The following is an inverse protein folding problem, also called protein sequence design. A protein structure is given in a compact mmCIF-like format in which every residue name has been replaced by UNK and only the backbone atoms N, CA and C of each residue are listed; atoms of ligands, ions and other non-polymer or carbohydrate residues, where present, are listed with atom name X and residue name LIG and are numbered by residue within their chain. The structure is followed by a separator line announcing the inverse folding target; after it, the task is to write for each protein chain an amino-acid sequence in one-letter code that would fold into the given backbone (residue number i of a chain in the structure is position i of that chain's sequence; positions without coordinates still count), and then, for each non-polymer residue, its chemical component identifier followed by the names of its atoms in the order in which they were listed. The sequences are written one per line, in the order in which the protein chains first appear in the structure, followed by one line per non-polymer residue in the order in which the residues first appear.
data_IF_905730856181
#
_entry.id   IF_905730856181
#
_cell.length_a   1.000
_cell.length_b   1.000
_cell.length_c   1.000
_cell.angle_alpha   90.00
_cell.angle_beta   90.00
_cell.angle_gamma   90.00
#
_symmetry.space_group_name_H-M   'P 1'
#
loop_
_entity.id
_entity.type
_entity.pdbx_description
1 polymer ?
#
# COMPACT_ATOMS: atom_id res chain seq x y z
N UNK A 1 -14.52 -5.65 -4.78
CA UNK A 1 -13.90 -5.59 -3.17
C UNK A 1 -14.46 -6.15 -2.40
N UNK A 2 -13.88 -6.38 -1.17
CA UNK A 2 -14.38 -7.27 0.24
C UNK A 2 -14.64 -6.40 1.28
N UNK A 3 -15.48 -6.18 1.87
CA UNK A 3 -15.13 -5.89 3.80
C UNK A 3 -14.28 -6.94 4.30
N UNK A 4 -13.18 -6.18 4.44
CA UNK A 4 -12.17 -7.53 5.37
C UNK A 4 -12.00 -7.40 6.55
N UNK A 5 -12.18 -8.91 7.23
CA UNK A 5 -12.14 -9.00 8.70
C UNK A 5 -11.04 -8.33 9.32
N UNK A 6 -11.53 -7.62 10.79
CA UNK A 6 -10.49 -7.83 11.63
C UNK A 6 -10.27 -8.66 12.93
N UNK A 7 -8.80 -8.65 13.23
CA UNK A 7 -8.71 -10.14 14.32
C UNK A 7 -7.30 -9.24 14.94
N UNK A 8 -8.36 -9.63 16.44
CA UNK A 8 -6.91 -9.89 17.76
C UNK A 8 -5.87 -10.76 17.37
N UNK A 9 -4.72 -9.52 17.47
CA UNK A 9 -3.29 -10.72 17.56
C UNK A 9 -2.86 -10.39 19.38
N UNK A 10 -2.78 -11.80 19.85
CA UNK A 10 -2.61 -11.99 20.89
C UNK A 10 -0.72 -11.87 20.64
N UNK A 11 -0.57 -12.37 19.87
CA UNK A 11 1.38 -12.28 20.16
C UNK A 11 1.34 -10.65 20.04
N UNK A 12 1.31 -10.17 19.07
CA UNK A 12 1.29 -8.60 19.39
C UNK A 12 0.85 -7.83 20.31
N UNK A 13 -0.17 -8.14 20.92
CA UNK A 13 -0.51 -7.70 22.05
C UNK A 13 0.16 -7.78 23.41
N UNK A 14 0.85 -9.18 23.55
CA UNK A 14 2.11 -9.48 24.60
C UNK A 14 3.27 -9.06 23.77
N UNK A 15 3.91 -8.96 22.73
CA UNK A 15 4.57 -8.50 23.22
C UNK A 15 4.83 -6.61 22.67
N UNK A 16 3.89 -6.19 22.60
CA UNK A 16 4.09 -4.52 22.83
C UNK A 16 3.65 -4.09 23.85
N UNK A 17 2.77 -4.49 24.75
CA UNK A 17 1.86 -3.96 25.59
C UNK A 17 0.91 -3.12 25.26
N UNK A 18 0.00 -3.28 24.25
CA UNK A 18 -0.81 -2.61 23.33
C UNK A 18 -2.16 -3.80 23.10
N UNK A 19 -3.45 -3.01 23.07
CA UNK A 19 -4.16 -4.07 22.69
C UNK A 19 -4.36 -4.26 20.96
N UNK A 20 -4.11 -5.13 20.33
CA UNK A 20 -3.75 -5.15 18.80
C UNK A 20 -4.35 -6.04 17.90
N UNK A 21 -5.10 -5.61 16.91
CA UNK A 21 -6.16 -6.09 16.20
C UNK A 21 -5.20 -5.59 14.68
N UNK A 22 -5.83 -6.85 13.88
CA UNK A 22 -5.12 -6.59 12.49
C UNK A 22 -6.05 -6.67 11.65
N UNK A 23 -6.25 -5.92 10.37
CA UNK A 23 -6.59 -5.47 9.56
C UNK A 23 -6.46 -6.36 7.85
N UNK A 24 -7.36 -6.97 7.87
CA UNK A 24 -6.67 -8.51 6.98
C UNK A 24 -6.91 -8.04 5.24
N UNK A 25 -6.45 -7.15 5.15
CA UNK A 25 -5.98 -6.31 3.42
C UNK A 25 -5.46 -7.54 2.75
N UNK A 26 -5.03 -8.35 3.14
CA UNK A 26 -4.53 -9.51 2.23
C UNK A 26 -5.40 -10.59 2.06
N UNK A 27 -7.15 -10.67 2.44
CA UNK A 27 -7.90 -10.83 1.67
C UNK A 27 -8.47 -10.64 0.92
N UNK A 28 -8.32 -9.32 0.34
CA UNK A 28 -8.83 -8.85 -0.64
C UNK A 28 -9.00 -9.86 -1.93
N UNK A 29 -9.64 -10.12 -3.01
CA UNK A 29 -9.59 -10.75 -4.40
C UNK A 29 -8.25 -10.56 -5.37
N UNK A 30 -7.55 -8.98 -4.93
CA UNK A 30 -6.08 -8.94 -5.24
C UNK A 30 -4.93 -9.06 -4.32
N UNK A 31 -5.16 -9.88 -3.09
CA UNK A 31 -4.49 -10.08 -2.07
C UNK A 31 -3.45 -8.55 -1.81
N UNK A 32 -4.38 -7.11 -1.83
CA UNK A 32 -3.71 -6.32 -1.13
C UNK A 32 -5.18 -5.15 -1.14
N UNK A 33 -5.34 -4.25 -0.52
CA UNK A 33 -5.47 -2.99 -0.22
C UNK A 33 -5.90 -2.41 -1.55
N UNK A 34 -4.67 -2.43 -3.12
CA UNK A 34 -5.17 -1.56 -3.69
C UNK A 34 -6.36 -1.62 -4.74
N UNK A 35 -6.50 -2.84 -4.37
CA UNK A 35 -8.35 -3.00 -5.28
C UNK A 35 -9.26 -1.89 -5.14
N UNK A 36 -8.85 -1.36 -3.36
CA UNK A 36 -9.99 -0.03 -3.05
C UNK A 36 -10.15 0.83 -3.97
N UNK A 37 -8.94 1.79 -3.88
CA UNK A 37 -8.50 2.61 -4.77
C UNK A 37 -8.29 2.87 -6.20
N UNK A 38 -8.22 1.44 -6.63
CA UNK A 38 -8.31 1.11 -8.23
C UNK A 38 -9.79 1.11 -8.32
N UNK A 39 -10.85 0.54 -7.77
CA UNK A 39 -11.84 0.24 -8.14
C UNK A 39 -12.93 1.04 -7.61
N UNK A 40 -12.42 2.60 -6.77
CA UNK A 40 -13.19 3.76 -6.72
C UNK A 40 -12.94 5.10 -7.89
N UNK A 41 -11.81 4.65 -8.48
CA UNK A 41 -10.91 5.57 -9.15
C UNK A 41 -11.77 4.73 -10.36
N UNK A 42 -11.93 3.73 -10.83
CA UNK A 42 -12.59 3.31 -12.18
C UNK A 42 -13.84 3.21 -12.06
N UNK A 43 -14.73 2.84 -11.00
CA UNK A 43 -15.92 3.13 -10.89
C UNK A 43 -16.41 4.59 -11.17
N UNK A 44 -15.78 5.42 -10.84
CA UNK A 44 -16.08 7.11 -10.88
C UNK A 44 -15.67 7.72 -12.63
N UNK A 45 -15.17 7.19 -12.60
CA UNK A 45 -14.82 7.54 -14.34
C UNK A 45 -15.97 6.51 -15.32
N UNK A 46 -16.20 5.78 -14.92
CA UNK A 46 -17.48 4.79 -15.61
C UNK A 46 -18.39 6.02 -15.31
N UNK A 47 -19.16 6.20 -14.09
CA UNK A 47 -20.19 7.02 -13.71
C UNK A 47 -20.31 8.40 -14.44
N UNK A 48 -19.10 9.40 -14.74
CA UNK A 48 -18.57 10.58 -15.43
C UNK A 48 -18.32 10.44 -16.78
N UNK A 49 -18.40 9.06 -17.96
CA UNK A 49 -18.26 8.59 -18.98
C UNK A 49 -19.05 7.58 -19.41
N UNK A 50 -20.46 7.90 -19.54
CA UNK A 50 -21.48 6.96 -19.47
C UNK A 50 -21.85 6.73 -21.10
N UNK A 51 -21.26 7.20 -21.90
CA UNK A 51 -21.73 6.76 -23.48
C UNK A 51 -20.05 6.53 -24.00
N UNK A 52 -18.86 6.63 -23.34
CA UNK A 52 -17.47 6.27 -24.04
C UNK A 52 -16.62 5.91 -22.83
N UNK A 53 -16.57 4.80 -21.68
CA UNK A 53 -15.75 4.62 -20.97
C UNK A 53 -13.78 5.03 -21.49
N UNK A 54 -13.43 5.85 -20.95
CA UNK A 54 -11.71 5.98 -21.24
C UNK A 54 -11.29 5.12 -21.06
N UNK A 55 -9.97 5.03 -21.58
CA UNK A 55 -8.87 3.79 -21.40
C UNK A 55 -7.87 4.60 -20.76
N UNK A 56 -7.23 3.33 -19.89
CA UNK A 56 -6.57 3.91 -18.25
C UNK A 56 -5.55 3.64 -18.74
N UNK A 57 -4.38 4.19 -18.16
CA UNK A 57 -2.52 4.29 -18.14
C UNK A 57 -2.47 3.79 -16.49
N UNK A 58 -1.07 3.37 -16.41
CA UNK A 58 -0.85 3.60 -15.12
C UNK A 58 0.84 2.84 -15.48
N UNK A 59 1.88 2.84 -14.33
CA UNK A 59 3.05 2.26 -14.43
C UNK A 59 2.96 1.69 -12.99
N UNK A 60 2.74 0.34 -12.97
CA UNK A 60 3.15 -0.87 -11.79
C UNK A 60 2.70 -2.18 -12.36
N UNK A 61 4.37 -2.76 -12.18
CA UNK A 61 4.20 -4.05 -12.21
C UNK A 61 3.37 -5.13 -10.92
N UNK A 62 3.28 -4.27 -9.75
CA UNK A 62 2.97 -4.83 -8.73
C UNK A 62 1.35 -4.72 -8.20
N UNK A 63 1.31 -4.69 -6.82
CA UNK A 63 -0.03 -4.28 -6.60
C UNK A 63 -0.87 -3.34 -7.30
N UNK A 64 -0.71 -2.62 -7.39
CA UNK A 64 -1.43 -1.27 -8.31
C UNK A 64 -2.03 -1.53 -9.59
N UNK A 65 -1.16 -2.07 -10.08
CA UNK A 65 -1.39 -2.86 -11.65
C UNK A 65 -2.06 -4.13 -11.58
N UNK A 66 -2.12 -4.75 -10.82
CA UNK A 66 -3.04 -5.96 -10.92
C UNK A 66 -4.40 -5.38 -10.38
N UNK A 67 -4.82 -4.73 -9.31
CA UNK A 67 -5.65 -4.04 -8.98
C UNK A 67 -6.53 -3.18 -9.58
N UNK A 68 -6.19 -2.09 -10.65
CA UNK A 68 -6.25 -1.56 -11.59
C UNK A 68 -6.78 -2.71 -12.70
N UNK A 69 -5.84 -3.27 -13.05
CA UNK A 69 -6.45 -4.67 -14.36
C UNK A 69 -7.48 -5.30 -13.87
N UNK A 70 -7.87 -5.90 -12.69
CA UNK A 70 -8.45 -6.49 -11.99
C UNK A 70 -10.17 -5.05 -12.37
N UNK A 71 -10.16 -4.28 -12.15
CA UNK A 71 -11.29 -3.02 -12.02
C UNK A 71 -11.45 -2.48 -13.13
N UNK A 72 -10.68 -2.53 -14.22
CA UNK A 72 -10.65 -2.48 -15.29
C UNK A 72 -11.64 -3.41 -16.14
N UNK A 73 -10.82 -4.62 -16.15
CA UNK A 73 -11.49 -5.65 -16.49
C UNK A 73 -13.41 -5.65 -15.82
N UNK A 74 -13.32 -5.48 -15.11
CA UNK A 74 -14.81 -5.98 -14.23
C UNK A 74 -15.68 -4.47 -14.93
N UNK A 75 -15.18 -3.45 -15.08
CA UNK A 75 -15.49 -2.18 -16.03
C UNK A 75 -15.85 -2.01 -17.30
N UNK A 76 -15.22 -3.17 -17.59
CA UNK A 76 -15.03 -3.66 -19.77
C UNK A 76 -14.01 -2.03 -20.43
N UNK A 77 -13.03 -1.43 -19.36
CA UNK A 77 -12.76 -0.38 -19.76
C UNK A 77 -11.13 -0.82 -20.47
N UNK A 78 -10.27 -0.64 -21.48
CA UNK A 78 -9.68 -0.70 -21.94
C UNK A 78 -8.01 -0.47 -20.59
N UNK A 79 -7.07 -0.86 -20.33
CA UNK A 79 -5.89 -0.76 -19.46
C UNK A 79 -4.39 -1.18 -20.13
N UNK A 80 -4.06 -0.15 -20.44
CA UNK A 80 -2.27 -0.06 -20.86
C UNK A 80 -1.42 -0.14 -19.52
N UNK A 81 -0.71 -1.47 -18.66
CA UNK A 81 0.03 -1.03 -18.00
C UNK A 81 1.63 -0.89 -18.64
N UNK A 82 2.32 0.17 -17.90
CA UNK A 82 3.95 -0.14 -18.31
C UNK A 82 5.11 -0.32 -17.00
N UNK A 83 5.59 -1.74 -17.50
CA UNK A 83 6.40 -2.56 -16.40
C UNK A 83 7.66 -2.04 -16.84
N UNK A 84 8.38 -2.67 -15.77
CA UNK A 84 10.02 -2.68 -16.29
C UNK A 84 10.03 -4.28 -16.89
N UNK A 85 11.32 -4.43 -17.51
CA UNK A 85 11.49 -5.64 -18.06
C UNK A 85 11.69 -6.84 -17.48
N UNK A 86 12.73 -6.17 -16.40
CA UNK A 86 12.97 -7.07 -15.23
C UNK A 86 12.23 -7.60 -14.25
N UNK A 87 11.17 -7.30 -14.30
CA UNK A 87 9.83 -7.20 -13.13
C UNK A 87 9.95 -8.73 -13.10
N UNK A 88 9.03 -9.06 -12.03
CA UNK A 88 8.92 -10.59 -12.08
C UNK A 88 7.80 -11.24 -12.73
N UNK A 89 8.13 -12.23 -13.55
CA UNK A 89 7.12 -12.68 -14.46
C UNK A 89 5.61 -13.49 -13.86
N UNK A 90 5.63 -14.25 -12.70
CA UNK A 90 4.23 -14.25 -12.00
C UNK A 90 3.55 -12.83 -11.47
N UNK A 91 4.17 -11.37 -11.21
CA UNK A 91 3.32 -10.35 -11.20
C UNK A 91 3.22 -10.26 -13.02
N UNK A 92 3.96 -9.57 -13.59
CA UNK A 92 3.22 -9.77 -15.36
C UNK A 92 2.09 -10.50 -15.67
N UNK A 93 2.36 -11.92 -15.40
CA UNK A 93 1.70 -12.73 -16.20
C UNK A 93 0.01 -12.53 -15.26
N UNK A 94 0.07 -12.31 -13.74
CA UNK A 94 -1.29 -11.75 -13.01
C UNK A 94 -1.81 -10.77 -13.87
N UNK A 95 -1.07 -9.61 -14.47
CA UNK A 95 -1.83 -8.42 -14.47
C UNK A 95 -1.91 -9.15 -16.14
N UNK A 96 -1.63 -9.55 -16.69
CA UNK A 96 -1.57 -9.76 -18.33
C UNK A 96 -3.12 -10.67 -18.13
N UNK A 97 -3.60 -11.91 -17.36
CA UNK A 97 -3.74 -13.09 -17.20
C UNK A 97 -5.17 -11.99 -16.61
N UNK A 98 -5.82 -10.89 -16.49
CA UNK A 98 -6.77 -9.61 -16.21
C UNK A 98 -6.71 -8.65 -17.38
N UNK A 99 -6.47 -9.43 -18.59
CA UNK A 99 -6.86 -8.43 -19.90
C UNK A 99 -5.96 -6.92 -20.09
N UNK A 100 -5.07 -6.79 -19.19
CA UNK A 100 -4.31 -5.18 -19.46
C UNK A 100 -3.04 -5.63 -20.55
N UNK A 101 -3.20 -4.36 -21.47
CA UNK A 101 -1.97 -4.60 -22.36
C UNK A 101 -0.41 -3.96 -21.60
N UNK A 102 -0.06 -4.24 -21.70
CA UNK A 102 1.76 -4.57 -20.85
C UNK A 102 2.60 -4.17 -21.91
N UNK A 103 3.45 -2.80 -21.83
CA UNK A 103 3.99 -2.49 -22.74
C UNK A 103 5.84 -2.10 -21.58
N UNK A 104 6.59 -2.95 -22.00
CA UNK A 104 7.94 -3.19 -21.59
C UNK A 104 8.46 -1.98 -21.62
N UNK A 105 9.31 -1.87 -20.51
CA UNK A 105 10.45 -0.29 -20.40
C UNK A 105 11.71 -0.90 -19.31
N UNK A 106 12.71 -0.16 -20.01
CA UNK A 106 13.94 -0.48 -19.25
C UNK A 106 14.05 -0.65 -17.39
N UNK A 107 13.21 0.58 -16.93
CA UNK A 107 13.30 0.44 -15.33
C UNK A 107 11.60 1.58 -15.34
N UNK A 108 11.69 1.38 -13.89
CA UNK A 108 10.29 2.07 -13.35
C UNK A 108 10.71 3.62 -13.43
N UNK A 109 11.09 4.21 -13.75
CA UNK A 109 11.02 5.72 -14.03
C UNK A 109 10.60 6.23 -15.52
N UNK A 110 11.16 5.57 -16.47
CA UNK A 110 10.96 4.96 -17.92
C UNK A 110 9.51 4.67 -18.03
N UNK A 111 8.86 3.60 -16.81
CA UNK A 111 7.68 2.95 -17.44
C UNK A 111 6.41 3.89 -16.60
N UNK A 112 6.93 5.19 -15.90
CA UNK A 112 5.79 6.12 -15.37
C UNK A 112 6.32 7.44 -15.86
N UNK A 113 7.23 7.53 -16.37
CA UNK A 113 7.60 8.98 -17.01
C UNK A 113 6.15 8.38 -18.51
N UNK A 114 6.64 7.39 -19.39
CA UNK A 114 5.84 6.94 -20.69
C UNK A 114 4.47 7.05 -20.21
N UNK A 115 3.70 6.28 -18.94
CA UNK A 115 2.54 6.35 -18.47
C UNK A 115 1.77 7.56 -18.48
N UNK A 116 2.75 8.72 -17.78
CA UNK A 116 2.06 9.99 -17.82
C UNK A 116 1.98 10.64 -18.95
N UNK A 117 3.17 10.44 -20.21
CA UNK A 117 2.96 11.02 -21.14
C UNK A 117 1.60 10.35 -22.45
N UNK A 118 1.11 9.00 -21.79
CA UNK A 118 0.32 8.56 -22.75
C UNK A 118 -0.83 9.28 -23.43
N UNK A 119 -0.90 9.45 -24.27
CA UNK A 119 -1.72 10.41 -25.24
C UNK A 119 -3.27 9.70 -25.06
N UNK A 120 -3.60 8.65 -25.03
CA UNK A 120 -4.72 8.13 -25.35
C UNK A 120 -5.90 7.42 -24.24
N UNK A 121 -5.19 7.77 -23.19
CA UNK A 121 -5.58 7.55 -21.95
C UNK A 121 -5.36 8.03 -20.60
N UNK A 122 -6.21 7.74 -19.98
CA UNK A 122 -6.40 8.65 -18.37
C UNK A 122 -5.14 7.86 -17.50
N UNK A 123 -4.58 8.57 -17.00
CA UNK A 123 -3.40 7.95 -16.03
C UNK A 123 -3.90 8.05 -14.47
N UNK A 124 -3.57 6.58 -13.89
CA UNK A 124 -3.97 6.45 -12.73
C UNK A 124 -2.77 6.09 -11.81
N UNK A 125 -2.74 7.47 -10.97
CA UNK A 125 -1.18 7.39 -10.06
C UNK A 125 -1.74 5.97 -8.83
N UNK A 126 -0.82 5.05 -8.49
CA UNK A 126 -0.88 4.23 -7.67
C UNK A 126 -0.75 4.81 -6.42
N UNK A 127 -0.56 5.96 -6.03
CA UNK A 127 -0.66 6.75 -4.94
C UNK A 127 -1.05 8.22 -4.43
N UNK A 128 -1.03 8.74 -6.14
CA UNK A 128 -1.57 10.08 -5.49
C UNK A 128 -2.82 10.56 -6.80
N UNK A 129 -3.28 9.57 -7.25
CA UNK A 129 -4.91 9.73 -7.48
C UNK A 129 -5.65 10.24 -6.44
N UNK A 130 -6.58 11.42 -6.64
CA UNK A 130 -7.75 11.79 -5.48
C UNK A 130 -8.78 10.50 -5.35
N UNK A 131 -8.68 9.91 -6.22
CA UNK A 131 -10.21 8.97 -5.83
C UNK A 131 -9.49 7.73 -5.38
N UNK A 132 -8.12 7.46 -5.93
CA UNK A 132 -7.65 6.14 -5.22
C UNK A 132 -6.96 6.37 -3.81
N UNK A 133 -6.83 7.12 -3.14
CA UNK A 133 -6.62 7.88 -1.86
C UNK A 133 -8.04 7.60 -1.37
N UNK A 134 -9.13 8.44 -1.59
CA UNK A 134 -10.04 8.26 -1.34
C UNK A 134 -11.09 6.74 -0.86
N UNK A 135 -10.69 5.92 -1.84
CA UNK A 135 -10.94 4.24 -1.93
C UNK A 135 -10.10 3.95 -1.04
N UNK A 136 -9.02 4.19 -0.77
CA UNK A 136 -7.65 3.82 0.35
C UNK A 136 -8.70 3.80 1.52
N UNK A 137 -9.17 4.59 1.99
CA UNK A 137 -9.86 5.54 3.38
C UNK A 137 -10.97 4.61 3.93
N UNK A 138 -11.53 4.02 2.81
CA UNK A 138 -12.22 2.96 2.80
C UNK A 138 -11.58 1.85 4.54
N UNK A 139 -11.04 1.75 4.39
CA UNK A 139 -9.71 0.45 5.39
C UNK A 139 -10.34 1.48 6.79
N UNK A 140 -9.98 2.56 6.88
CA UNK A 140 -10.37 3.35 8.22
C UNK A 140 -11.35 3.41 8.82
N UNK A 141 -12.38 3.33 7.53
CA UNK A 141 -13.62 3.59 7.87
C UNK A 141 -14.58 2.09 8.41
N UNK A 142 -14.00 1.12 7.87
CA UNK A 142 -14.26 -0.23 7.98
C UNK A 142 -13.67 -0.58 9.45
N UNK A 143 -12.35 0.08 9.61
CA UNK A 143 -11.72 -0.20 11.11
C UNK A 143 -12.83 0.21 12.02
N UNK A 144 -13.18 1.87 11.81
CA UNK A 144 -14.26 2.51 12.60
C UNK A 144 -14.97 2.11 13.23
N UNK A 145 -15.54 1.15 12.22
CA UNK A 145 -17.07 0.37 12.58
C UNK A 145 -16.95 -1.02 13.37
N UNK A 146 -15.77 -1.30 12.87
CA UNK A 146 -15.31 -2.93 13.60
C UNK A 146 -14.24 -2.60 15.45
N UNK A 147 -13.60 -1.82 15.21
CA UNK A 147 -13.02 -1.08 16.62
C UNK A 147 -13.55 0.15 16.94
N UNK A 148 -14.41 0.26 17.43
CA UNK A 148 -14.64 1.66 17.51
C UNK A 148 -13.73 2.70 18.49
N UNK A 149 -13.25 2.36 19.45
CA UNK A 149 -12.42 2.58 20.24
C UNK A 149 -10.71 2.65 19.73
N UNK A 150 -10.55 2.20 18.62
CA UNK A 150 -9.21 1.89 17.99
C UNK A 150 -8.42 3.51 18.51
N UNK A 151 -7.50 3.50 19.14
CA UNK A 151 -6.52 4.92 19.02
C UNK A 151 -5.77 5.15 18.25
N UNK A 152 -5.38 4.27 17.68
CA UNK A 152 -4.12 4.46 16.64
C UNK A 152 -4.38 2.99 15.56
N UNK A 153 -4.15 3.72 13.81
CA UNK A 153 -4.12 2.97 13.04
C UNK A 153 -2.45 3.16 12.50
N UNK A 154 -2.23 1.95 12.64
CA UNK A 154 -0.59 1.21 11.55
C UNK A 154 -0.55 1.23 10.42
N UNK A 155 -0.02 1.53 9.42
CA UNK A 155 0.19 1.15 8.18
C UNK A 155 1.46 1.56 7.61
N UNK A 156 1.82 0.67 6.36
CA UNK A 156 3.06 0.87 6.50
C UNK A 156 2.97 2.32 4.51
N UNK A 157 4.06 3.28 4.88
CA UNK A 157 4.09 4.30 3.64
C UNK A 157 5.52 3.86 2.29
N UNK A 158 4.57 3.86 1.32
CA UNK A 158 5.01 4.35 0.23
C UNK A 158 5.25 5.13 -0.24
N UNK A 159 4.32 5.48 -1.23
CA UNK A 159 3.70 6.94 -2.09
C UNK A 159 2.65 7.31 -1.01
N UNK A 160 2.47 7.26 -0.33
CA UNK A 160 1.75 7.80 1.11
C UNK A 160 0.09 7.97 0.83
N UNK A 161 0.07 6.68 -0.59
CA UNK A 161 -1.68 6.81 -0.66
C UNK A 161 -2.45 6.43 0.29
N UNK A 162 -2.04 4.79 0.96
CA UNK A 162 -2.92 4.58 2.23
C UNK A 162 -3.22 5.26 3.27
N UNK A 163 -2.36 5.51 3.79
CA UNK A 163 -1.90 6.39 4.93
C UNK A 163 -2.67 7.54 4.79
N UNK A 164 -2.43 8.15 3.93
CA UNK A 164 -3.05 10.10 3.48
C UNK A 164 -4.74 9.29 3.71
N UNK A 165 -5.17 8.43 2.92
CA UNK A 165 -6.72 7.74 2.93
C UNK A 165 -7.04 7.98 4.22
N UNK A 166 -6.18 6.83 5.24
CA UNK A 166 -6.33 6.13 6.61
C UNK A 166 -6.39 7.92 7.28
N UNK A 167 -5.25 8.67 7.28
CA UNK A 167 -5.46 9.97 8.37
C UNK A 167 -6.62 10.54 7.93
N UNK A 168 -6.97 10.84 6.62
CA UNK A 168 -7.89 11.69 6.55
C UNK A 168 -9.58 11.21 7.09
N UNK A 169 -9.66 10.02 6.77
CA UNK A 169 -10.92 9.18 7.41
C UNK A 169 -10.96 8.68 8.61
N UNK A 170 -9.87 9.02 9.32
CA UNK A 170 -10.10 8.73 10.99
C UNK A 170 -9.74 9.86 11.57
N UNK A 171 -9.25 10.88 10.75
CA UNK A 171 -8.72 12.37 11.67
C UNK A 171 -9.14 12.80 12.94
N UNK A 172 -11.24 12.37 13.18
CA UNK A 172 -11.53 12.81 14.39
C UNK A 172 -11.62 11.92 15.39
N UNK A 173 -11.34 10.54 14.71
CA UNK A 173 -11.69 9.50 16.04
C UNK A 173 -10.35 8.89 16.15
N UNK A 174 -9.40 8.42 15.33
CA UNK A 174 -8.03 7.65 15.75
C UNK A 174 -6.62 8.16 15.19
N UNK A 175 -5.50 8.28 15.06
CA UNK A 175 -4.08 8.37 14.68
C UNK A 175 -3.68 7.61 13.94
N UNK A 176 -3.51 8.22 12.69
CA UNK A 176 -2.65 7.44 11.61
C UNK A 176 -1.55 7.64 12.13
N UNK A 177 -0.39 6.37 11.92
CA UNK A 177 0.78 6.26 11.93
C UNK A 177 1.38 4.95 11.23
N UNK A 178 2.46 5.85 10.58
CA UNK A 178 3.02 5.36 9.47
C UNK A 178 4.22 4.59 9.58
N UNK A 179 4.97 3.67 8.69
CA UNK A 179 5.76 2.68 8.92
C UNK A 179 6.48 3.13 7.43
N UNK A 180 8.27 3.67 7.57
CA UNK A 180 9.12 3.26 6.17
C UNK A 180 10.06 2.19 6.69
N UNK A 181 10.46 2.01 6.02
CA UNK A 181 11.11 1.20 5.55
C UNK A 181 13.34 1.69 5.90
N UNK A 182 14.12 1.59 6.53
CA UNK A 182 15.18 2.06 6.42
C UNK A 182 16.08 2.16 5.07
N UNK A 183 15.76 1.40 4.11
CA UNK A 183 16.12 1.24 3.06
C UNK A 183 15.61 2.19 1.95
N UNK A 184 14.53 3.11 2.60
CA UNK A 184 13.82 4.40 1.47
C UNK A 184 12.63 4.62 2.60
N UNK A 185 13.19 6.24 2.63
CA UNK A 185 12.29 6.71 3.89
C UNK A 185 12.49 8.57 3.49
N UNK A 186 11.69 8.63 1.99
CA UNK A 186 11.27 9.62 1.81
C UNK A 186 10.25 10.59 2.13
N UNK A 187 9.11 10.28 3.16
CA UNK A 187 8.63 10.96 4.01
C UNK A 187 9.57 11.47 5.14
N UNK A 188 10.11 10.64 5.50
CA UNK A 188 10.84 10.92 6.92
C UNK A 188 11.72 12.38 6.78
N UNK A 189 12.92 11.90 5.69
CA UNK A 189 13.53 12.98 5.24
C UNK A 189 12.98 13.90 4.44
N UNK A 190 12.14 14.25 3.51
CA UNK A 190 10.80 15.42 3.04
C UNK A 190 10.50 16.12 4.07
N UNK A 191 10.09 15.65 5.44
CA UNK A 191 9.25 15.89 6.39
C UNK A 191 10.36 17.05 7.46
N UNK A 192 11.70 16.61 7.50
CA UNK A 192 12.99 17.01 8.11
C UNK A 192 12.96 18.00 7.47
N UNK A 193 13.20 18.11 6.04
CA UNK A 193 13.31 19.27 5.36
C UNK A 193 12.42 20.50 4.82
N UNK A 194 11.12 19.61 5.32
CA UNK A 194 9.97 20.59 4.90
C UNK A 194 9.62 21.08 3.68
N UNK A 195 10.04 20.12 2.55
CA UNK A 195 9.98 20.10 1.66
C UNK A 195 10.15 18.60 0.83
N UNK A 196 9.78 18.23 -0.28
CA UNK A 196 9.77 17.05 -0.63
C UNK A 196 11.40 17.18 -1.63
N UNK A 197 12.50 16.03 -1.08
CA UNK A 197 13.48 15.72 -1.36
C UNK A 197 14.21 14.35 -1.87
N UNK A 198 14.66 14.27 -3.19
CA UNK A 198 15.17 13.00 -3.29
C UNK A 198 16.21 12.28 -2.54
N UNK A 199 16.19 11.18 -2.11
CA UNK A 199 16.70 9.81 -1.61
C UNK A 199 17.45 8.69 -1.95
N UNK A 200 18.58 8.57 -1.60
CA UNK A 200 19.39 7.17 -1.96
C UNK A 200 18.20 6.18 -1.64
N UNK A 201 18.02 5.26 -2.68
CA UNK A 201 16.80 4.59 -2.37
C UNK A 201 17.71 2.59 -2.48
N UNK A 202 17.66 2.30 -1.46
CA UNK A 202 18.36 0.89 -1.22
C UNK A 202 17.78 -0.41 -1.36
N UNK A 203 18.06 -1.51 -1.13
CA UNK A 203 17.85 -2.52 -1.52
C UNK A 203 16.60 -3.45 -0.92
N UNK A 204 15.38 -3.33 -0.46
CA UNK A 204 14.47 -3.97 0.22
C UNK A 204 13.73 -5.02 0.24
N UNK A 205 13.28 -6.14 1.17
CA UNK A 205 12.09 -6.82 1.59
C UNK A 205 10.60 -6.38 0.93
N UNK A 206 10.92 -5.14 1.13
CA UNK A 206 9.71 -4.19 0.93
C UNK A 206 9.39 -3.24 0.13
N UNK A 207 9.45 -4.26 -1.74
CA UNK A 207 9.62 -3.35 -2.87
C UNK A 207 8.34 -2.87 -3.16
N UNK A 208 7.26 -2.94 -2.49
CA UNK A 208 5.94 -2.02 -2.73
C UNK A 208 6.27 -0.51 -1.64
N UNK A 209 6.78 -0.58 -0.76
CA UNK A 209 7.51 0.93 -0.73
C UNK A 209 9.12 1.69 -0.49
N UNK A 210 9.46 0.83 -1.88
CA UNK A 210 10.51 1.56 -2.10
C UNK A 210 10.56 2.84 -3.29
N UNK A 211 10.72 3.83 -3.28
CA UNK A 211 10.80 5.36 -4.40
C UNK A 211 11.25 6.41 -3.68
N UNK A 212 11.35 7.30 -4.34
CA UNK A 212 10.72 8.53 -4.39
C UNK A 212 9.67 8.80 -4.45
N UNK A 213 9.18 10.07 -3.73
CA UNK A 213 8.01 10.88 -4.40
C UNK A 213 8.11 11.77 -5.77
N UNK A 214 6.48 11.80 -6.04
CA UNK A 214 6.61 12.81 -7.17
C UNK A 214 6.74 14.15 -6.66
N UNK A 215 7.13 15.23 -7.24
CA UNK A 215 7.19 16.49 -6.75
C UNK A 215 6.30 17.07 -6.06
N UNK A 216 4.91 16.71 -6.95
CA UNK A 216 4.01 17.21 -6.96
C UNK A 216 2.51 16.77 -6.26
N UNK A 217 3.48 15.55 -5.73
CA UNK A 217 2.60 14.44 -4.95
C UNK A 217 1.20 15.09 -3.96
N UNK A 218 -0.03 14.96 -3.95
CA UNK A 218 -0.60 15.47 -2.86
C UNK A 218 -0.57 15.04 -1.18
N UNK A 219 0.00 13.53 -1.19
CA UNK A 219 0.23 13.18 -0.30
C UNK A 219 1.22 13.58 0.76
N UNK A 220 2.38 13.88 0.12
CA UNK A 220 2.95 15.10 1.10
C UNK A 220 2.02 15.89 2.16
N UNK A 221 1.77 16.85 1.60
CA UNK A 221 0.73 17.80 2.35
C UNK A 221 -0.10 17.38 3.48
N UNK A 222 -0.96 15.93 3.19
CA UNK A 222 -1.80 14.82 3.85
C UNK A 222 -1.01 14.88 5.06
N UNK A 223 0.05 13.66 4.84
CA UNK A 223 0.91 13.33 5.61
C UNK A 223 0.99 14.10 6.24
N UNK A 224 1.94 15.14 6.21
CA UNK A 224 2.84 16.15 7.20
C UNK A 224 1.73 17.16 8.08
N UNK A 225 0.18 16.84 7.38
CA UNK A 225 -1.23 17.61 8.85
C UNK A 225 -1.23 16.48 9.49
N UNK A 226 -1.45 15.13 8.66
CA UNK A 226 -2.28 14.56 9.76
C UNK A 226 -1.76 13.29 10.20
N UNK A 227 -0.80 12.84 9.63
CA UNK A 227 0.31 11.64 10.38
C UNK A 227 1.26 12.61 11.64
N UNK A 228 0.41 11.65 12.80
CA UNK A 228 1.26 12.13 14.07
C UNK A 228 2.46 11.60 13.94
N UNK A 229 3.20 10.18 13.89
CA UNK A 229 4.27 9.78 13.83
C UNK A 229 4.58 8.76 12.42
N UNK A 230 5.73 8.52 12.50
CA UNK A 230 6.47 7.61 11.32
C UNK A 230 7.81 7.03 11.89
N UNK A 231 7.44 5.61 11.81
CA UNK A 231 8.37 4.97 12.57
C UNK A 231 9.41 3.99 11.17
N UNK A 232 10.82 4.09 11.48
CA UNK A 232 11.31 3.31 10.97
C UNK A 232 12.06 2.40 11.13
N UNK A 233 11.90 0.85 10.00
CA UNK A 233 12.06 0.34 10.65
C UNK A 233 13.14 -0.77 9.59
N UNK A 234 14.13 -1.90 10.37
CA UNK A 234 15.32 -2.65 9.29
C UNK A 234 14.74 -3.85 8.47
N UNK A 235 15.66 -3.65 7.76
CA UNK A 235 15.29 -5.30 7.05
C UNK A 235 15.39 -6.42 7.87
N UNK A 236 15.92 -6.39 8.89
CA UNK A 236 16.09 -7.90 10.00
C UNK A 236 14.35 -7.52 10.83
N UNK A 237 14.29 -6.64 11.33
CA UNK A 237 12.69 -6.47 11.68
C UNK A 237 11.77 -6.44 10.76
N UNK A 238 11.99 -6.19 9.57
CA UNK A 238 11.22 -7.06 8.40
C UNK A 238 10.83 -8.35 8.08
N UNK A 239 12.00 -8.72 8.13
CA UNK A 239 12.03 -10.55 8.04
C UNK A 239 11.25 -11.39 9.16
N UNK A 240 11.99 -10.93 10.47
CA UNK A 240 11.45 -11.21 11.59
C UNK A 240 9.44 -11.08 11.31
N UNK A 241 9.37 -10.26 10.87
CA UNK A 241 8.13 -9.52 11.26
C UNK A 241 7.30 -10.89 9.59
N UNK A 242 8.05 -10.70 8.97
CA UNK A 242 7.19 -11.95 8.05
C UNK A 242 7.41 -13.56 8.55
N UNK A 243 8.01 -13.88 9.31
CA UNK A 243 8.37 -15.02 10.13
C UNK A 243 7.18 -14.86 10.96
N UNK A 244 7.67 -14.17 12.27
CA UNK A 244 6.58 -13.93 12.73
C UNK A 244 4.78 -14.27 12.81
N UNK A 245 5.00 -13.44 11.87
CA UNK A 245 3.41 -13.42 11.20
C UNK A 245 2.77 -14.45 10.85
N UNK A 246 3.69 -15.54 9.58
CA UNK A 246 3.37 -16.82 9.66
C UNK A 246 3.38 -17.67 10.75
N UNK A 247 4.48 -17.44 11.71
CA UNK A 247 4.34 -18.46 12.77
C UNK A 247 2.76 -18.47 13.81
N UNK A 248 2.12 -16.92 14.00
CA UNK A 248 1.71 -16.75 15.16
C UNK A 248 0.40 -16.81 14.58
N UNK A 249 0.20 -15.91 13.19
CA UNK A 249 -1.14 -15.63 12.40
C UNK A 249 -1.34 -16.31 11.66
N UNK A 250 -0.26 -17.48 11.32
CA UNK A 250 -0.84 -18.25 10.10
C UNK A 250 -0.74 -17.32 8.34
N UNK A 251 -0.50 -16.35 8.85
CA UNK A 251 -0.53 -15.65 7.55
C UNK A 251 0.57 -15.48 6.74
N UNK A 252 0.42 -15.05 5.43
CA UNK A 252 1.66 -15.43 4.72
C UNK A 252 1.10 -13.50 4.28
N UNK A 253 2.17 -12.63 4.67
CA UNK A 253 2.72 -11.12 4.18
C UNK A 253 3.32 -10.76 2.98
N UNK A 254 3.36 -10.09 2.54
CA UNK A 254 4.47 -9.22 1.73
C UNK A 254 5.37 -8.21 2.65
N UNK A 255 6.78 -7.93 2.53
CA UNK A 255 7.35 -7.11 3.11
C UNK A 255 7.14 -5.77 3.13
N UNK A 256 6.16 -5.12 2.65
CA UNK A 256 5.41 -3.99 2.46
C UNK A 256 4.24 -3.98 3.74
N UNK A 257 3.43 -4.85 4.02
CA UNK A 257 3.13 -5.49 4.54
C UNK A 257 3.85 -6.05 6.02
N UNK A 258 4.75 -6.16 5.95
CA UNK A 258 5.05 -6.39 7.09
C UNK A 258 5.87 -5.49 7.94
N UNK A 259 5.99 -4.25 7.01
CA UNK A 259 7.11 -3.16 7.80
C UNK A 259 5.71 -2.73 9.55
N UNK A 260 4.43 -3.05 9.02
CA UNK A 260 3.80 -2.09 10.06
C UNK A 260 3.72 -3.11 10.85
N UNK A 261 3.37 -4.61 10.70
CA UNK A 261 3.97 -5.49 12.27
C UNK A 261 5.53 -5.45 12.46
N UNK A 262 6.39 -4.97 12.16
CA UNK A 262 7.70 -4.90 12.21
C UNK A 262 7.76 -4.04 13.09
N UNK A 263 7.35 -2.66 13.51
CA UNK A 263 7.07 -1.49 13.95
C UNK A 263 6.72 -1.45 15.24
N UNK A 264 5.87 -1.94 15.11
CA UNK A 264 4.81 -3.01 16.63
C UNK A 264 5.72 -4.07 17.98
N UNK A 265 6.05 -4.94 16.89
CA UNK A 265 6.84 -6.01 17.12
C UNK A 265 8.21 -6.00 17.93
N UNK A 266 8.61 -5.11 17.31
CA UNK A 266 10.13 -4.20 17.91
C UNK A 266 9.83 -2.99 18.67
N UNK A 267 9.17 -2.77 18.78
CA UNK A 267 8.90 -1.69 19.02
C UNK A 267 9.50 -0.32 19.17
N UNK A 268 9.67 -0.04 17.72
CA UNK A 268 9.99 0.79 17.08
C UNK A 268 9.01 2.15 17.24
N UNK A 269 7.74 1.98 17.20
CA UNK A 269 6.35 2.71 17.21
C UNK A 269 5.67 2.33 19.11
N UNK A 270 5.72 3.59 19.71
CA UNK A 270 5.86 3.05 21.07
C UNK A 270 3.98 3.06 20.71
N UNK A 271 3.78 1.87 21.44
CA UNK A 271 2.11 1.95 21.41
C UNK A 271 1.75 0.93 22.79
N UNK A 272 2.06 1.09 23.63
CA UNK A 272 2.25 0.51 24.51
C UNK A 272 0.59 0.89 25.72
N UNK A 273 -0.24 0.17 26.34
CA UNK A 273 -1.34 0.35 26.29
C UNK A 273 -2.39 1.32 25.75
N UNK A 274 -2.36 1.19 24.59
CA UNK A 274 -3.21 1.63 23.51
C UNK A 274 -3.94 0.25 22.77
N UNK A 275 -5.17 0.89 22.51
CA UNK A 275 -6.08 -0.21 21.40
C UNK A 275 -5.47 0.71 19.83
N UNK A 276 -5.07 -0.28 19.36
CA UNK A 276 -4.59 -0.11 17.99
C UNK A 276 -4.63 -1.31 16.80
N UNK A 277 -5.11 -0.95 15.99
CA UNK A 277 -5.39 -1.57 14.43
C UNK A 277 -4.08 -1.35 13.41
N UNK A 278 -3.52 -2.49 12.95
CA UNK A 278 -2.30 -2.94 12.02
C UNK A 278 -2.49 -3.12 10.65
N UNK A 279 -2.83 -2.49 9.77
CA UNK A 279 -3.02 -2.78 8.45
C UNK A 279 -2.09 -3.99 7.95
N UNK A 280 -2.87 -5.02 7.87
CA UNK A 280 -1.55 -5.94 6.67
C UNK A 280 -2.22 -6.08 5.21
N UNK A 281 -1.68 -4.75 4.60
CA UNK A 281 -1.76 -4.17 3.39
C UNK A 281 -1.58 -5.26 1.85
N UNK A 282 -1.29 -5.95 2.59
CA UNK A 282 -1.15 -7.15 1.06
C UNK A 282 -0.15 -8.42 1.24
N UNK A 283 -0.18 -9.69 0.50
CA UNK A 283 0.44 -10.49 0.48
C UNK A 283 1.11 -11.07 -0.84
N UNK A 284 0.90 -10.30 -1.71
CA UNK A 284 1.89 -10.34 -3.01
C UNK A 284 3.19 -11.01 -3.13
N UNK A 285 3.88 -11.58 -2.37
CA UNK A 285 4.97 -12.18 -1.92
C UNK A 285 5.42 -13.63 -3.28
N UNK A 286 6.58 -13.46 -3.68
CA UNK A 286 6.72 -14.53 -4.47
C UNK A 286 7.30 -15.62 -3.24
N UNK A 287 6.21 -17.05 -3.22
CA UNK A 287 6.56 -18.06 -2.41
C UNK A 287 8.18 -18.82 -2.36
N UNK A 288 8.40 -18.71 -3.10
CA UNK A 288 10.32 -19.02 -2.57
C UNK A 288 10.72 -18.69 -2.53
N UNK A 289 10.95 -16.82 -2.34
CA UNK A 289 11.58 -15.92 -1.61
C UNK A 289 10.67 -15.77 -0.36
N UNK A 290 9.38 -15.94 0.03
CA UNK A 290 8.55 -16.00 1.42
C UNK A 290 9.40 -17.03 1.77
N UNK A 291 9.97 -18.55 1.69
CA UNK A 291 10.14 -19.75 2.07
C UNK A 291 11.70 -19.52 2.53
N UNK A 292 12.56 -18.86 1.71
CA UNK A 292 13.80 -18.28 1.96
C UNK A 292 13.67 -17.75 3.36
N UNK A 293 12.71 -16.75 3.42
CA UNK A 293 12.73 -15.93 4.62
C UNK A 293 12.27 -16.80 6.07
N UNK A 294 11.75 -17.72 5.67
CA UNK A 294 10.53 -18.40 7.22
C UNK A 294 11.54 -19.39 7.32
N UNK A 295 12.70 -19.63 6.56
CA UNK A 295 13.76 -20.94 7.23
C UNK A 295 14.39 -20.32 7.95
#
# INVERSE_FOLDING_TARGET
MLRTPVRHSQWLSEASGADVFLKLETLQPTFSYKIRGATNAVLKLAENSPDAAPALVTASAGNHGRALAYAAAAAGMALTVYVPEHAPRTKIDAIRRLGAELRPCRDYDEAERRAKQHGDGIYISPYAHPDVIAGAGTVALEILEDVPDVETIVAAIGGGGLISGIAIASSDHAEAAGVEVQASTPFTSSLAAGRIIEIEVGETLADGLSGNLDPDTPTFDIVRRLVKRIAVVSEEDLASAVRGTAQHERLIIEGAAAAAVAAVASCRLDVAGRKIVIVLSGANIDLTKWAQLSA
#
